data_IF_058234003192
#
_entry.id   IF_058234003192
#
_cell.length_a   1.000
_cell.length_b   1.000
_cell.length_c   1.000
_cell.angle_alpha   90.00
_cell.angle_beta   90.00
_cell.angle_gamma   90.00
#
_symmetry.space_group_name_H-M   'P 1'
#
loop_
_entity.id
_entity.type
_entity.pdbx_description
1 polymer ?
#
# COMPACT_ATOMS: atom_id res chain seq x y z
N UNK A 1 -4.54 0.83 -16.06
CA UNK A 1 -4.29 0.39 -15.13
C UNK A 1 -3.42 1.62 -14.59
N UNK A 2 -3.07 1.73 -13.04
CA UNK A 2 -2.16 2.42 -12.21
C UNK A 2 -1.01 1.90 -12.85
N UNK A 3 -0.14 3.02 -13.01
CA UNK A 3 1.64 2.69 -12.73
C UNK A 3 2.11 3.32 -11.83
N UNK A 4 2.84 2.40 -10.96
CA UNK A 4 3.64 2.92 -9.58
C UNK A 4 5.04 1.93 -9.17
N UNK A 5 5.65 2.89 -8.49
CA UNK A 5 6.58 2.22 -8.22
C UNK A 5 7.12 2.15 -6.43
N UNK A 6 8.05 1.38 -5.85
CA UNK A 6 8.59 1.92 -5.27
C UNK A 6 9.13 3.18 -4.29
N UNK A 7 8.13 3.57 -3.31
CA UNK A 7 8.15 5.27 -2.88
C UNK A 7 10.13 5.33 -2.33
N UNK A 8 10.31 6.86 -2.19
CA UNK A 8 11.54 7.04 -1.18
C UNK A 8 11.72 6.33 0.05
N UNK A 9 10.45 6.29 0.91
CA UNK A 9 10.17 5.51 1.79
C UNK A 9 10.38 4.00 2.21
N UNK A 10 10.21 3.42 0.93
CA UNK A 10 10.29 2.00 0.88
C UNK A 10 11.12 1.19 1.96
N UNK A 11 12.51 1.73 1.99
CA UNK A 11 13.31 0.84 2.92
C UNK A 11 12.98 1.36 4.17
N UNK A 12 12.16 2.65 4.83
CA UNK A 12 12.16 2.75 6.20
C UNK A 12 11.05 2.79 6.58
N UNK A 13 9.90 1.91 5.74
CA UNK A 13 8.82 0.96 6.42
C UNK A 13 8.54 0.94 7.90
N UNK A 14 9.87 0.18 8.24
CA UNK A 14 9.68 -0.49 9.51
C UNK A 14 9.59 1.00 11.21
N UNK A 15 10.55 1.70 10.57
CA UNK A 15 10.59 3.00 12.18
C UNK A 15 8.75 3.62 11.81
N UNK A 16 8.08 3.69 11.02
CA UNK A 16 6.93 4.05 11.33
C UNK A 16 5.80 3.69 11.82
N UNK A 17 5.99 1.92 11.54
CA UNK A 17 5.64 1.42 12.46
C UNK A 17 5.55 0.33 13.91
N UNK A 18 6.87 0.43 14.14
CA UNK A 18 7.07 0.21 15.61
C UNK A 18 5.43 0.65 16.71
N UNK A 19 5.80 -0.69 17.04
CA UNK A 19 4.74 -0.81 18.00
C UNK A 19 3.33 -0.53 17.87
N UNK A 20 2.81 -1.13 16.45
CA UNK A 20 1.22 -0.89 16.09
C UNK A 20 1.44 -2.47 15.62
N UNK A 21 -0.27 -2.62 15.60
CA UNK A 21 -0.17 -4.01 14.91
C UNK A 21 -0.71 -3.58 13.50
N UNK A 22 -0.24 -4.32 12.66
CA UNK A 22 -0.19 -3.67 11.00
C UNK A 22 -0.97 -4.79 10.54
N UNK A 23 -1.59 -4.42 9.74
CA UNK A 23 -2.36 -4.97 8.47
C UNK A 23 -1.79 -4.63 7.15
N UNK A 24 -1.18 -5.93 6.65
CA UNK A 24 -0.85 -5.16 5.31
C UNK A 24 -1.95 -5.42 3.93
N UNK A 25 -2.17 -4.40 3.36
CA UNK A 25 -3.33 -4.59 2.31
C UNK A 25 -2.19 -4.45 0.74
N UNK A 26 -2.74 -5.65 -0.36
CA UNK A 26 -2.21 -5.64 -1.22
C UNK A 26 -2.83 -5.55 -2.40
N UNK A 27 -2.74 -5.26 -3.55
CA UNK A 27 -3.65 -5.46 -4.59
C UNK A 27 -2.80 -6.29 -5.33
N UNK A 28 -3.69 -7.68 -6.11
CA UNK A 28 -2.82 -8.73 -6.83
C UNK A 28 -3.18 -8.25 -8.61
N UNK A 29 -3.69 -6.96 -8.65
CA UNK A 29 -3.76 -7.03 -10.41
C UNK A 29 -2.78 -5.77 -10.59
N UNK A 30 -2.08 -4.26 -11.08
CA UNK A 30 -1.57 -3.65 -11.15
C UNK A 30 -0.74 -3.60 -10.16
N UNK A 31 -0.72 -3.92 -8.72
CA UNK A 31 0.33 -3.75 -7.79
C UNK A 31 1.50 -4.70 -8.11
N UNK A 32 0.58 -6.26 -8.58
CA UNK A 32 1.69 -7.11 -8.77
C UNK A 32 1.94 -6.86 -10.20
N UNK A 33 1.32 -6.45 -11.06
CA UNK A 33 2.37 -6.22 -12.71
C UNK A 33 3.41 -5.25 -12.12
N UNK A 34 2.96 -4.17 -11.27
CA UNK A 34 4.37 -3.28 -11.24
C UNK A 34 5.41 -4.05 -10.38
N UNK A 35 5.58 -4.54 -9.89
CA UNK A 35 6.44 -5.65 -8.65
C UNK A 35 6.01 -4.85 -7.18
N UNK A 36 5.15 -4.43 -7.00
CA UNK A 36 5.46 -3.22 -5.62
C UNK A 36 4.07 -4.01 -4.71
N UNK A 37 3.52 -4.72 -4.90
CA UNK A 37 2.39 -5.82 -4.38
C UNK A 37 1.99 -7.28 -4.98
N UNK A 38 0.64 -7.85 -4.94
CA UNK A 38 0.84 -9.17 -4.96
C UNK A 38 0.86 -9.73 -3.49
N UNK A 39 0.49 -11.06 -3.79
CA UNK A 39 1.11 -11.95 -2.45
C UNK A 39 1.87 -12.36 -2.07
N UNK A 40 3.49 -12.75 -3.06
CA UNK A 40 4.50 -12.45 -3.13
C UNK A 40 4.96 -11.72 -1.99
N UNK A 41 5.12 -10.49 -2.94
CA UNK A 41 5.13 -9.15 -2.20
C UNK A 41 4.62 -8.72 -1.03
N UNK A 42 3.34 -8.64 -0.52
CA UNK A 42 3.22 -8.73 0.59
C UNK A 42 3.61 -9.83 1.85
N UNK A 43 3.69 -11.09 1.71
CA UNK A 43 4.46 -11.95 2.29
C UNK A 43 5.93 -11.71 2.70
N UNK A 44 6.46 -11.18 1.50
CA UNK A 44 7.92 -10.62 1.58
C UNK A 44 8.25 -9.96 2.86
N UNK A 45 6.87 -8.88 2.47
CA UNK A 45 7.06 -8.02 3.47
C UNK A 45 6.99 -8.08 4.66
N UNK A 46 5.60 -9.02 5.22
CA UNK A 46 5.17 -9.67 6.56
C UNK A 46 6.81 -9.92 6.93
N UNK A 47 7.34 -10.92 6.42
CA UNK A 47 8.30 -11.66 7.20
C UNK A 47 9.69 -10.57 7.07
N UNK A 48 10.32 -9.86 6.56
CA UNK A 48 10.76 -8.28 6.69
C UNK A 48 10.20 -7.73 8.14
N UNK A 49 9.06 -7.32 8.38
CA UNK A 49 8.13 -6.45 9.72
C UNK A 49 8.51 -7.33 10.31
N UNK A 50 7.84 -8.52 10.54
CA UNK A 50 8.24 -9.81 11.58
C UNK A 50 9.68 -9.58 12.15
N UNK A 51 10.98 -10.16 11.23
CA UNK A 51 12.40 -9.81 11.69
C UNK A 51 12.68 -8.79 12.49
N UNK A 52 12.02 -7.52 12.12
CA UNK A 52 11.83 -6.27 12.57
C UNK A 52 11.17 -6.16 13.65
N UNK A 53 10.80 -6.88 14.82
CA UNK A 53 9.94 -7.16 15.59
C UNK A 53 8.65 -6.28 15.16
N UNK A 54 8.17 -5.63 14.65
CA UNK A 54 6.84 -5.78 14.45
C UNK A 54 5.75 -6.43 14.05
N UNK A 55 4.47 -6.10 14.91
CA UNK A 55 3.50 -7.05 14.80
C UNK A 55 2.35 -7.17 13.37
N UNK A 56 2.67 -8.15 12.73
CA UNK A 56 1.95 -8.08 11.79
C UNK A 56 0.70 -8.99 12.08
N UNK A 57 -0.41 -8.17 11.95
CA UNK A 57 -1.58 -9.15 12.19
C UNK A 57 -2.51 -10.13 11.22
N UNK A 58 -1.60 -9.81 10.06
CA UNK A 58 -1.97 -10.47 8.48
C UNK A 58 -1.71 -9.89 7.28
N UNK A 59 -2.29 -10.28 6.25
CA UNK A 59 -2.22 -9.83 4.75
C UNK A 59 -3.38 -9.97 3.97
N UNK A 60 -3.92 -8.93 3.96
CA UNK A 60 -5.33 -9.03 2.81
C UNK A 60 -5.29 -8.58 1.47
N UNK A 61 -4.60 -9.78 0.43
CA UNK A 61 -4.69 -9.59 -0.99
C UNK A 61 -5.85 -9.47 -1.57
N UNK A 62 -5.93 -8.37 -2.29
CA UNK A 62 -7.56 -8.28 -2.88
C UNK A 62 -6.82 -7.72 -4.58
N UNK A 63 -7.77 -8.43 -5.75
CA UNK A 63 -7.98 -8.21 -6.98
C UNK A 63 -8.37 -6.32 -7.11
N UNK A 64 -8.20 -5.66 -7.92
CA UNK A 64 -8.70 -4.26 -8.01
C UNK A 64 -8.93 -3.36 -6.68
N UNK A 65 -7.70 -3.77 -6.03
CA UNK A 65 -8.03 -2.83 -4.54
C UNK A 65 -8.57 -1.48 -4.28
N UNK A 66 -9.22 -0.64 -5.75
CA UNK A 66 -9.30 0.63 -5.37
C UNK A 66 -11.25 0.17 -5.56
N UNK A 67 -11.70 -0.97 -5.58
CA UNK A 67 -12.60 -1.47 -5.78
C UNK A 67 -13.64 -0.99 -4.49
N UNK A 68 -14.75 -0.03 -3.87
CA UNK A 68 -14.46 0.03 -2.40
C UNK A 68 -15.61 -1.02 -1.94
N UNK A 69 -16.72 -2.13 -2.76
CA UNK A 69 -17.32 -2.94 -2.20
C UNK A 69 -16.48 -4.38 -2.22
N UNK A 70 -14.67 -4.06 -2.51
CA UNK A 70 -14.07 -5.55 -2.55
C UNK A 70 -13.09 -5.00 -0.83
N UNK A 71 -12.86 -3.65 -1.06
CA UNK A 71 -12.21 -3.56 0.15
C UNK A 71 -13.06 -3.38 1.91
N UNK A 72 -14.41 -2.98 1.17
CA UNK A 72 -15.44 -3.27 2.79
C UNK A 72 -15.86 -4.91 3.13
N UNK A 73 -15.85 -5.85 1.96
CA UNK A 73 -15.72 -6.85 1.90
C UNK A 73 -14.69 -7.72 2.76
N UNK A 74 -13.19 -7.27 2.70
CA UNK A 74 -12.14 -7.97 3.30
C UNK A 74 -12.05 -7.63 4.51
N UNK A 75 -12.43 -6.39 4.94
CA UNK A 75 -11.87 -5.56 5.85
C UNK A 75 -12.88 -5.69 6.87
N UNK A 76 -14.12 -5.99 6.83
CA UNK A 76 -15.32 -6.16 7.56
C UNK A 76 -15.24 -7.38 8.78
N UNK A 77 -15.57 -6.69 9.89
CA UNK A 77 -15.38 -7.31 11.18
C UNK A 77 -13.89 -7.66 11.77
N UNK A 78 -12.77 -7.01 11.04
CA UNK A 78 -11.66 -7.26 11.51
C UNK A 78 -11.02 -5.74 11.82
N UNK A 79 -10.68 -5.89 13.75
CA UNK A 79 -10.84 -5.23 15.21
C UNK A 79 -8.69 -5.40 14.86
N UNK A 80 -8.41 -6.32 14.77
CA UNK A 80 -7.24 -6.98 15.33
C UNK A 80 -6.01 -6.13 14.78
N UNK A 81 -5.54 -4.73 14.50
CA UNK A 81 -4.96 -3.98 13.47
C UNK A 81 -5.04 -2.73 14.18
N UNK A 82 -3.80 -1.94 14.10
CA UNK A 82 -3.85 -0.18 14.68
C UNK A 82 -3.44 1.12 13.21
N UNK A 83 -2.74 -0.17 12.24
CA UNK A 83 -2.46 0.44 11.40
C UNK A 83 -2.63 -0.48 9.81
N UNK A 84 -3.16 0.40 8.76
CA UNK A 84 -2.53 -0.51 7.37
C UNK A 84 -1.27 -0.30 6.40
N UNK A 85 -0.51 -1.07 5.94
CA UNK A 85 0.25 -1.08 5.71
C UNK A 85 -0.23 -1.23 4.02
N UNK A 86 -0.34 -0.11 3.18
CA UNK A 86 -0.98 -0.35 1.67
C UNK A 86 0.09 -0.55 0.43
N UNK A 87 0.29 -1.58 0.03
CA UNK A 87 1.62 -2.21 -1.18
C UNK A 87 0.51 -1.89 -2.27
N UNK A 88 -0.14 -0.86 -2.79
CA UNK A 88 -0.93 -0.80 -4.45
C UNK A 88 -0.94 1.30 -4.33
N UNK A 89 -1.11 1.58 -5.63
CA UNK A 89 -1.55 2.78 -5.70
C UNK A 89 -2.66 3.63 -4.91
N UNK A 90 -2.38 4.41 -4.95
CA UNK A 90 -3.25 5.88 -4.06
C UNK A 90 -4.82 5.59 -4.12
N UNK A 91 -5.33 5.09 -4.82
CA UNK A 91 -7.14 4.61 -5.12
C UNK A 91 -7.30 3.19 -4.42
N UNK A 92 -6.04 2.50 -4.51
CA UNK A 92 -6.05 1.57 -3.25
C UNK A 92 -6.30 1.78 -2.12
N UNK A 93 -5.28 2.73 -1.53
CA UNK A 93 -4.31 2.59 -0.43
C UNK A 93 -6.15 3.70 0.51
N UNK A 94 -6.79 4.48 -0.77
CA UNK A 94 -7.35 5.15 -0.39
C UNK A 94 -8.76 4.39 0.50
N UNK A 95 -9.34 3.43 -0.75
CA UNK A 95 -10.59 2.42 -0.37
C UNK A 95 -9.97 1.61 1.04
N UNK A 96 -8.70 1.09 1.29
CA UNK A 96 -8.46 0.55 2.35
C UNK A 96 -8.93 1.55 3.50
N UNK A 97 -8.52 2.91 3.46
CA UNK A 97 -8.25 3.70 4.64
C UNK A 97 -10.02 3.77 5.15
N UNK A 98 -10.56 4.22 3.82
CA UNK A 98 -11.71 4.49 3.74
C UNK A 98 -12.89 3.10 4.47
N UNK A 99 -12.84 1.88 4.69
CA UNK A 99 -13.38 0.79 4.53
C UNK A 99 -13.12 0.08 6.13
N UNK A 100 -11.53 0.50 6.34
CA UNK A 100 -10.88 0.45 7.49
C UNK A 100 -11.54 0.91 9.18
N UNK A 101 -11.12 2.82 8.81
CA UNK A 101 -11.76 3.90 9.27
C UNK A 101 -9.98 3.75 9.98
N UNK A 102 -8.95 2.89 9.79
CA UNK A 102 -7.67 3.39 10.37
C UNK A 102 -6.35 4.37 9.57
N UNK A 103 -5.66 4.44 10.05
CA UNK A 103 -4.60 5.13 9.56
C UNK A 103 -3.95 4.00 8.85
N UNK A 104 -3.49 4.91 7.23
CA UNK A 104 -3.33 4.13 6.20
C UNK A 104 -1.43 4.46 5.76
N UNK A 105 -0.46 3.78 5.90
CA UNK A 105 0.97 4.29 5.60
C UNK A 105 1.02 3.50 4.30
N UNK A 106 1.14 4.41 2.70
CA UNK A 106 1.56 3.87 1.68
C UNK A 106 3.11 4.36 1.08
N UNK A 107 3.67 3.63 0.90
CA UNK A 107 4.89 3.61 0.53
C UNK A 107 5.13 3.35 -0.65
N UNK A 108 4.31 3.46 -1.52
CA UNK A 108 4.44 3.31 -3.02
C UNK A 108 4.00 4.33 -3.83
N UNK A 109 4.89 4.97 -5.01
CA UNK A 109 4.11 6.09 -5.45
C UNK A 109 3.76 5.65 -6.76
N UNK A 110 2.35 6.28 -6.66
CA UNK A 110 1.54 6.26 -7.77
C UNK A 110 1.53 7.34 -9.21
N UNK A 111 2.43 6.68 -10.18
CA UNK A 111 3.23 7.61 -10.99
C UNK A 111 1.87 8.55 -12.35
N UNK A 112 0.71 6.73 -12.06
CA UNK A 112 -0.54 7.87 -13.28
C UNK A 112 -0.67 6.41 -13.73
N UNK A 113 -2.19 6.72 -14.83
CA UNK A 113 -2.79 5.86 -15.88
C UNK A 113 -1.24 5.60 -16.72
N UNK A 114 -1.40 3.56 -16.95
CA UNK A 114 -0.40 3.30 -17.50
C UNK A 114 -1.49 2.03 -18.30
N UNK A 115 -0.50 1.68 -19.32
CA UNK A 115 -0.90 -0.31 -20.17
C UNK A 115 0.50 -0.89 -19.73
N UNK A 116 0.05 -2.45 -19.85
CA UNK A 116 0.86 -3.39 -19.41
C UNK A 116 1.39 -3.43 -21.50
N UNK A 117 2.58 -3.37 -21.22
CA UNK A 117 3.42 -3.86 -22.50
C UNK A 117 3.50 -5.12 -23.23
N UNK A 118 3.85 -5.88 -24.77
CA UNK A 118 3.71 -7.24 -24.72
C UNK A 118 5.10 -7.55 -24.08
N UNK A 119 6.08 -6.59 -23.86
CA UNK A 119 7.38 -7.10 -23.00
C UNK A 119 6.79 -7.21 -21.41
N UNK A 120 5.61 -7.02 -21.06
CA UNK A 120 5.04 -7.20 -19.79
C UNK A 120 5.64 -6.11 -18.65
N UNK A 121 6.08 -4.85 -19.35
CA UNK A 121 6.81 -3.63 -18.56
C UNK A 121 5.55 -2.72 -18.99
N UNK A 122 5.15 -2.40 -17.45
CA UNK A 122 4.25 -1.24 -17.40
C UNK A 122 4.62 0.07 -18.12
N UNK A 123 4.12 0.42 -19.38
CA UNK A 123 4.47 1.75 -19.95
C UNK A 123 2.99 2.76 -18.88
N UNK A 124 3.76 4.45 -19.04
CA UNK A 124 3.11 5.03 -18.40
C UNK A 124 2.48 6.22 -19.58
N UNK A 125 1.04 6.47 -19.77
CA UNK A 125 0.30 7.13 -20.84
C UNK A 125 0.69 8.13 -20.32
N UNK A 126 -0.11 9.01 -18.44
CA UNK A 126 -0.20 10.12 -18.26
C UNK A 126 -0.39 9.67 -17.02
N UNK A 127 0.87 10.93 -16.58
CA UNK A 127 1.00 11.17 -15.14
C UNK A 127 0.14 11.76 -14.00
N UNK A 128 0.09 11.00 -12.94
CA UNK A 128 -0.90 11.51 -12.27
C UNK A 128 -0.31 12.62 -11.76
N UNK A 129 -1.70 13.75 -11.74
CA UNK A 129 -0.90 15.21 -11.36
C UNK A 129 -1.05 15.09 -9.33
N UNK A 130 0.28 15.76 -9.05
CA UNK A 130 0.09 15.44 -7.82
C UNK A 130 -0.71 15.92 -6.97
N UNK A 131 -1.95 15.25 -6.99
CA UNK A 131 -2.46 15.89 -5.62
C UNK A 131 -2.26 15.32 -4.94
N UNK A 132 -1.64 15.64 -3.39
CA UNK A 132 -1.41 15.01 -2.67
C UNK A 132 -2.86 14.53 -1.62
N UNK A 133 -3.16 13.50 -2.30
CA UNK A 133 -4.27 13.00 -1.09
C UNK A 133 -3.29 12.48 0.30
N UNK A 134 -3.66 13.34 0.97
CA UNK A 134 -3.24 13.16 2.22
C UNK A 134 -3.48 12.63 3.12
N UNK A 135 -3.81 11.14 2.90
CA UNK A 135 -4.23 9.86 3.90
C UNK A 135 -3.11 9.54 4.37
N UNK A 136 -3.30 11.14 6.11
CA UNK A 136 -2.81 11.14 6.80
C UNK A 136 -1.55 10.50 7.37
N UNK A 137 -0.95 11.92 6.53
CA UNK A 137 0.79 12.18 6.30
C UNK A 137 0.85 12.44 8.01
N UNK A 138 1.49 10.99 8.79
CA UNK A 138 2.38 11.06 9.96
C UNK A 138 3.49 11.81 9.00
N UNK A 139 3.70 13.71 9.52
CA UNK A 139 4.58 14.03 8.60
C UNK A 139 6.17 13.80 9.78
N UNK A 140 6.82 12.87 8.44
CA UNK A 140 8.51 12.74 8.68
C UNK A 140 9.34 14.28 8.57
N UNK A 141 8.40 15.36 8.20
CA UNK A 141 9.44 16.54 8.58
C UNK A 141 9.50 17.39 10.20
N UNK A 142 9.99 16.05 11.14
CA UNK A 142 10.96 16.08 11.96
C UNK A 142 12.40 17.10 10.77
N UNK A 143 12.29 18.40 10.51
CA UNK A 143 13.73 19.03 10.25
C UNK A 143 14.61 18.53 11.31
N UNK A 144 15.53 17.67 11.63
CA UNK A 144 16.78 17.70 12.41
C UNK A 144 17.51 19.07 12.10
N UNK A 145 17.20 20.33 12.95
CA UNK A 145 18.15 21.24 13.59
C UNK A 145 18.43 21.08 15.27
#
# INVERSE_FOLDING_TARGET
MMVMVPGEGYGSIPDGLRGKRVLIWTCTTCARLCGVGGKEKAEETAALLTSENIDVTGTEAVSAACFMSKALQRLEGRDDYDVVLALCCDLGAGCAAKASGRPVVNPVDTLGVGYLDEDGIPRLVRRARRRMYKIGSYSTARRYK
#
